data_IF_924875474791
#
_entry.id   IF_924875474791
#
_cell.length_a   1.000
_cell.length_b   1.000
_cell.length_c   1.000
_cell.angle_alpha   90.00
_cell.angle_beta   90.00
_cell.angle_gamma   90.00
#
_symmetry.space_group_name_H-M   'P 1'
#
loop_
_entity.id
_entity.type
_entity.pdbx_description
1 polymer ?
#
# COMPACT_ATOMS: atom_id res chain seq x y z
N UNK A 1 -23.20 -21.34 -19.44
CA UNK A 1 -23.43 -20.99 -17.98
C UNK A 1 -22.95 -20.57 -17.24
N UNK A 2 -22.79 -19.19 -16.45
CA UNK A 2 -21.57 -19.11 -15.45
C UNK A 2 -22.05 -19.31 -14.06
N UNK A 3 -21.48 -20.12 -13.71
CA UNK A 3 -21.99 -20.93 -12.72
C UNK A 3 -21.71 -20.08 -11.17
N UNK A 4 -22.69 -19.81 -10.46
CA UNK A 4 -22.14 -18.54 -9.19
C UNK A 4 -20.73 -19.47 -8.36
N UNK A 5 -20.39 -18.50 -8.12
CA UNK A 5 -19.46 -18.76 -6.82
C UNK A 5 -20.27 -19.90 -6.00
N UNK A 6 -19.39 -20.74 -5.28
CA UNK A 6 -20.53 -22.24 -3.98
C UNK A 6 -20.92 -21.15 -3.31
N UNK A 7 -20.05 -19.95 -2.38
CA UNK A 7 -20.54 -19.03 -1.39
C UNK A 7 -21.29 -18.01 -1.08
N UNK A 8 -22.19 -17.80 -2.72
CA UNK A 8 -22.62 -17.18 -3.28
C UNK A 8 -23.88 -17.72 -3.61
N UNK A 9 -23.88 -18.71 -4.26
CA UNK A 9 -25.01 -19.81 -4.40
C UNK A 9 -26.09 -19.96 -3.63
N UNK A 10 -25.20 -20.19 -2.75
CA UNK A 10 -25.62 -20.06 -1.02
C UNK A 10 -26.51 -19.00 -0.09
N UNK A 11 -26.36 -18.24 -0.80
CA UNK A 11 -26.61 -16.73 0.15
C UNK A 11 -27.75 -16.34 -0.91
N UNK A 12 -28.08 -16.54 -1.98
CA UNK A 12 -28.43 -15.78 -3.22
C UNK A 12 -30.06 -16.71 -3.21
N UNK A 13 -29.63 -18.16 -3.18
CA UNK A 13 -30.80 -19.31 -3.67
C UNK A 13 -30.78 -19.57 -4.93
N UNK A 14 -31.58 -20.54 -5.16
CA UNK A 14 -32.07 -20.87 -7.01
C UNK A 14 -32.33 -19.61 -7.65
N UNK A 15 -31.40 -19.36 -8.55
CA UNK A 15 -31.67 -18.55 -9.42
C UNK A 15 -32.69 -18.82 -11.28
N UNK A 16 -33.54 -17.91 -11.13
CA UNK A 16 -34.63 -18.32 -11.95
C UNK A 16 -33.86 -18.53 -13.30
N UNK A 17 -34.19 -19.32 -13.90
CA UNK A 17 -33.70 -19.61 -15.34
C UNK A 17 -33.87 -18.66 -16.36
N UNK A 18 -32.89 -18.02 -17.26
CA UNK A 18 -32.78 -16.92 -18.04
C UNK A 18 -32.44 -15.69 -17.18
N UNK A 19 -32.31 -15.39 -15.93
CA UNK A 19 -32.45 -14.70 -15.04
C UNK A 19 -30.33 -14.76 -14.75
N UNK A 20 -29.38 -13.52 -15.05
CA UNK A 20 -28.05 -12.99 -14.70
C UNK A 20 -27.92 -12.13 -13.98
N UNK A 21 -27.39 -12.66 -12.44
CA UNK A 21 -27.40 -11.57 -11.65
C UNK A 21 -25.76 -11.30 -11.45
N UNK A 22 -25.83 -9.74 -11.34
CA UNK A 22 -24.73 -8.76 -11.26
C UNK A 22 -23.79 -9.20 -10.75
N UNK A 23 -22.58 -9.72 -11.09
CA UNK A 23 -21.33 -9.90 -10.38
C UNK A 23 -20.34 -9.03 -9.93
N UNK A 24 -19.48 -8.57 -8.81
CA UNK A 24 -18.35 -7.84 -9.03
C UNK A 24 -17.58 -8.66 -10.26
N UNK A 25 -16.90 -7.89 -10.82
CA UNK A 25 -15.96 -7.93 -11.84
C UNK A 25 -14.65 -8.63 -11.63
N UNK A 26 -14.47 -9.87 -12.14
CA UNK A 26 -13.45 -10.77 -11.93
C UNK A 26 -12.08 -9.95 -12.86
N UNK A 27 -10.95 -9.99 -12.69
CA UNK A 27 -9.87 -8.97 -13.28
C UNK A 27 -9.17 -10.17 -13.69
N UNK A 28 -8.30 -9.89 -14.57
CA UNK A 28 -6.89 -10.60 -15.71
C UNK A 28 -5.52 -10.50 -15.14
N UNK A 29 -5.75 -8.70 -14.33
CA UNK A 29 -4.34 -8.37 -13.64
C UNK A 29 -4.55 -7.22 -12.79
N UNK A 30 -3.76 -7.10 -11.56
CA UNK A 30 -3.97 -6.32 -10.54
C UNK A 30 -4.23 -4.81 -10.66
N UNK A 31 -3.12 -4.64 -11.63
CA UNK A 31 -3.39 -3.27 -12.28
C UNK A 31 -5.06 -2.75 -12.34
N UNK A 32 -5.50 -3.68 -13.39
CA UNK A 32 -7.02 -3.61 -13.34
C UNK A 32 -7.79 -3.79 -12.56
N UNK A 33 -7.26 -4.22 -11.19
CA UNK A 33 -8.54 -4.52 -10.29
C UNK A 33 -8.37 -3.19 -9.20
N UNK A 34 -6.87 -2.86 -9.21
CA UNK A 34 -5.97 -1.49 -8.66
C UNK A 34 -7.04 -0.17 -8.87
N UNK A 35 -7.37 -0.19 -10.79
CA UNK A 35 -7.72 1.40 -11.23
C UNK A 35 -9.45 0.83 -11.20
N UNK A 36 -10.02 0.00 -11.32
CA UNK A 36 -11.11 -0.38 -10.91
C UNK A 36 -11.80 0.32 -8.99
N UNK A 37 -10.66 -0.72 -8.46
CA UNK A 37 -11.10 -0.46 -6.78
C UNK A 37 -11.12 1.16 -6.68
N UNK A 38 -9.84 1.88 -7.12
CA UNK A 38 -10.00 2.92 -7.13
C UNK A 38 -11.26 4.09 -7.40
N UNK A 39 -11.42 3.57 -8.40
CA UNK A 39 -13.07 4.31 -9.50
C UNK A 39 -13.92 3.89 -8.47
N UNK A 40 -14.23 2.98 -7.64
CA UNK A 40 -15.44 2.61 -6.75
C UNK A 40 -15.23 3.32 -5.26
N UNK A 41 -14.26 3.66 -4.82
CA UNK A 41 -13.94 4.54 -3.88
C UNK A 41 -14.15 5.82 -3.99
N UNK A 42 -13.79 5.92 -5.11
CA UNK A 42 -13.85 7.39 -5.48
C UNK A 42 -15.81 7.74 -5.90
N UNK A 43 -16.47 6.47 -6.35
CA UNK A 43 -17.52 6.53 -6.31
C UNK A 43 -18.79 6.78 -4.74
N UNK A 44 -18.10 5.95 -4.09
CA UNK A 44 -18.47 6.09 -2.92
C UNK A 44 -18.63 7.24 -2.07
N UNK A 45 -17.68 7.97 -2.05
CA UNK A 45 -17.16 9.62 -1.44
C UNK A 45 -18.17 10.72 -2.66
N UNK A 46 -18.41 10.40 -3.64
CA UNK A 46 -19.64 11.24 -4.37
C UNK A 46 -20.94 10.96 -4.02
N UNK A 47 -21.00 9.55 -3.87
CA UNK A 47 -22.16 8.99 -3.04
C UNK A 47 -22.73 9.65 -1.64
N UNK A 48 -21.76 9.73 -0.85
CA UNK A 48 -21.92 10.19 0.73
C UNK A 48 -21.97 11.50 0.59
N UNK A 49 -21.45 11.89 -0.32
CA UNK A 49 -21.68 13.75 -0.18
C UNK A 49 -23.13 13.99 -0.93
N UNK A 50 -23.84 13.00 -2.13
CA UNK A 50 -25.23 13.69 -2.58
C UNK A 50 -26.22 13.04 -1.69
N UNK A 51 -25.94 11.86 -0.74
CA UNK A 51 -27.28 11.78 0.15
C UNK A 51 -26.92 12.19 1.67
N UNK A 52 -25.87 12.86 2.01
CA UNK A 52 -25.45 14.00 2.98
C UNK A 52 -25.33 13.14 4.46
N UNK A 53 -24.69 12.01 3.71
CA UNK A 53 -23.35 11.48 4.45
C UNK A 53 -22.18 11.66 5.29
N UNK A 54 -22.15 12.98 4.69
CA UNK A 54 -21.11 13.58 5.36
C UNK A 54 -21.59 14.46 6.36
N UNK A 55 -21.52 13.77 7.36
CA UNK A 55 -21.57 14.50 8.94
C UNK A 55 -20.16 14.01 10.12
N UNK A 56 -19.76 15.23 10.28
CA UNK A 56 -18.87 15.25 11.70
C UNK A 56 -17.34 14.29 10.62
N UNK A 57 -16.96 14.04 12.10
CA UNK A 57 -15.80 12.95 11.78
C UNK A 57 -16.07 11.46 11.05
N UNK A 58 -17.15 10.85 10.71
CA UNK A 58 -17.76 9.56 10.77
C UNK A 58 -17.40 9.52 9.14
N UNK A 59 -16.78 9.58 8.45
CA UNK A 59 -16.85 9.15 6.98
C UNK A 59 -15.04 8.68 6.55
N UNK A 60 -14.43 7.57 7.09
CA UNK A 60 -13.38 6.76 6.88
C UNK A 60 -13.83 5.70 5.90
N UNK A 61 -14.06 6.13 4.82
CA UNK A 61 -13.88 4.43 3.52
C UNK A 61 -12.98 3.86 3.21
N UNK A 62 -12.40 2.92 3.18
CA UNK A 62 -10.97 2.78 2.61
C UNK A 62 -11.19 1.65 1.94
N UNK A 63 -10.09 1.14 0.67
CA UNK A 63 -10.01 -0.18 -0.04
C UNK A 63 -8.92 -0.53 0.02
N UNK A 64 -8.15 -1.47 0.16
CA UNK A 64 -6.93 -2.80 0.74
C UNK A 64 -6.30 -1.97 -0.74
N UNK A 65 -5.28 -1.77 -0.69
CA UNK A 65 -4.12 -1.86 -2.07
C UNK A 65 -2.99 -2.52 -1.72
N UNK A 66 -2.45 -3.15 -2.01
CA UNK A 66 -0.77 -4.40 -1.69
C UNK A 66 0.24 -3.67 -1.76
N UNK A 67 0.14 -2.26 -1.63
CA UNK A 67 1.54 -1.98 -1.70
C UNK A 67 2.44 -2.08 -1.39
N UNK A 68 2.54 -3.08 0.17
CA UNK A 68 3.30 -4.16 1.37
C UNK A 68 3.88 -4.81 0.48
N UNK A 69 3.83 -4.99 -0.57
CA UNK A 69 4.80 -6.41 -1.82
C UNK A 69 6.28 -5.98 -1.71
N UNK A 70 5.66 -4.06 -1.82
CA UNK A 70 7.01 -3.78 -2.29
C UNK A 70 8.55 -4.07 -1.48
N UNK A 71 8.22 -4.24 -0.02
CA UNK A 71 8.98 -4.51 0.79
C UNK A 71 9.55 -5.85 1.03
N UNK A 72 8.52 -6.82 0.37
CA UNK A 72 8.90 -8.45 1.05
C UNK A 72 10.08 -8.69 1.26
N UNK A 73 10.75 -9.03 2.04
CA UNK A 73 12.14 -9.87 2.19
C UNK A 73 13.35 -8.42 1.53
N UNK A 74 12.48 -7.32 1.33
CA UNK A 74 13.49 -6.33 1.21
C UNK A 74 13.52 -5.27 1.97
N UNK A 75 13.85 -5.12 3.29
CA UNK A 75 13.89 -4.60 4.59
C UNK A 75 14.22 -5.31 5.50
N UNK A 76 15.47 -4.52 6.00
CA UNK A 76 16.06 -4.80 7.59
C UNK A 76 15.34 -4.35 8.46
N UNK A 77 15.92 -5.06 9.99
CA UNK A 77 15.54 -4.74 11.14
C UNK A 77 16.57 -4.24 11.62
N UNK A 78 16.72 -2.86 12.73
CA UNK A 78 17.39 -2.67 13.79
C UNK A 78 17.14 -2.33 15.08
N UNK A 79 17.33 -3.41 15.77
CA UNK A 79 16.88 -3.58 17.03
C UNK A 79 17.83 -3.54 18.55
N UNK A 80 19.15 -2.86 17.93
CA UNK A 80 20.15 -2.26 19.00
C UNK A 80 20.11 -0.63 19.52
N UNK A 81 18.57 -0.41 19.48
CA UNK A 81 18.44 1.08 19.51
C UNK A 81 18.92 1.26 21.30
N UNK A 82 20.07 2.48 21.36
CA UNK A 82 20.78 2.80 22.08
C UNK A 82 20.18 4.21 22.81
N UNK A 83 19.70 5.04 22.35
CA UNK A 83 18.78 6.34 22.58
C UNK A 83 19.38 7.54 21.22
N UNK A 84 20.18 8.50 21.72
CA UNK A 84 19.95 9.45 20.93
C UNK A 84 21.58 9.38 20.74
N UNK A 85 22.09 9.24 19.03
CA UNK A 85 23.09 8.93 18.56
C UNK A 85 24.32 9.88 18.79
N UNK A 86 25.60 9.39 19.42
CA UNK A 86 26.48 10.88 19.55
C UNK A 86 27.46 10.07 19.01
N UNK A 87 27.58 8.92 18.36
CA UNK A 87 28.91 8.17 18.36
C UNK A 87 28.55 7.66 16.80
N UNK A 88 29.86 7.61 16.00
CA UNK A 88 29.73 6.92 14.41
C UNK A 88 29.20 5.83 14.15
N UNK A 89 29.82 5.04 15.37
CA UNK A 89 29.60 3.37 15.23
C UNK A 89 28.24 3.33 15.35
N UNK A 90 27.08 3.82 15.08
CA UNK A 90 25.58 3.95 15.23
C UNK A 90 24.95 3.76 13.49
N UNK A 91 25.74 4.89 13.11
CA UNK A 91 25.79 4.26 11.12
C UNK A 91 26.15 3.18 11.00
N UNK A 92 27.57 2.83 11.58
CA UNK A 92 27.76 1.75 10.48
C UNK A 92 27.35 0.57 11.31
N UNK A 93 26.35 0.25 12.32
CA UNK A 93 24.73 -1.23 12.72
C UNK A 93 24.03 -0.67 11.58
N UNK A 94 23.66 0.42 11.58
CA UNK A 94 22.11 0.99 10.84
C UNK A 94 22.75 0.68 9.22
N UNK A 95 23.72 0.89 8.99
CA UNK A 95 24.01 0.30 7.44
C UNK A 95 24.21 -0.71 7.36
N UNK A 96 24.61 -1.94 8.51
CA UNK A 96 24.45 -3.16 8.36
C UNK A 96 23.47 -4.11 8.56
N UNK A 97 22.18 -3.32 9.44
CA UNK A 97 21.05 -3.74 9.48
C UNK A 97 20.30 -3.61 8.08
N UNK A 98 20.67 -2.33 7.43
CA UNK A 98 20.23 -1.86 5.84
C UNK A 98 20.65 -3.10 4.90
N UNK A 99 21.69 -3.13 5.11
CA UNK A 99 22.79 -4.16 4.24
C UNK A 99 22.21 -3.78 2.56
N UNK A 100 21.93 -4.98 1.50
CA UNK A 100 21.17 -4.17 0.65
C UNK A 100 19.64 -3.96 0.27
N UNK A 101 19.18 -3.63 0.98
CA UNK A 101 18.38 -3.74 0.91
C UNK A 101 17.26 -1.98 1.08
N UNK A 102 16.42 -1.79 0.17
CA UNK A 102 15.92 -0.58 0.14
C UNK A 102 15.51 0.25 1.28
N UNK A 103 15.24 -0.23 2.37
CA UNK A 103 14.55 0.10 3.85
C UNK A 103 15.08 -0.46 5.18
N UNK A 104 15.11 -0.09 5.99
CA UNK A 104 15.20 -0.38 7.71
C UNK A 104 14.21 -0.11 8.39
N UNK A 105 13.55 -0.62 9.07
CA UNK A 105 12.70 -0.67 11.00
C UNK A 105 13.65 -0.42 11.16
N UNK A 106 13.69 0.91 12.32
CA UNK A 106 14.87 0.92 13.59
C UNK A 106 13.91 0.84 14.68
N UNK A 107 13.87 -0.12 15.58
CA UNK A 107 13.29 -0.40 16.60
C UNK A 107 13.28 0.75 17.62
N UNK A 108 11.83 0.96 18.06
CA UNK A 108 11.92 2.07 19.14
C UNK A 108 11.82 3.42 18.19
N UNK A 109 12.45 3.75 17.40
CA UNK A 109 12.87 4.71 16.30
C UNK A 109 12.05 4.98 15.42
N UNK A 110 11.99 4.61 14.29
CA UNK A 110 11.28 5.14 13.48
C UNK A 110 11.45 3.95 11.92
N UNK A 111 11.00 4.72 10.39
CA UNK A 111 11.71 4.07 9.42
C UNK A 111 12.99 5.50 8.32
N UNK A 112 13.75 4.14 7.96
CA UNK A 112 15.18 4.81 7.08
C UNK A 112 15.10 4.34 5.71
N UNK A 113 14.56 4.57 4.64
CA UNK A 113 15.09 4.17 2.76
C UNK A 113 15.86 4.75 2.20
N UNK A 114 16.26 4.10 1.51
CA UNK A 114 17.43 4.88 0.29
C UNK A 114 16.70 3.94 -0.92
N UNK A 115 17.24 4.74 -2.03
CA UNK A 115 17.42 4.71 -3.25
C UNK A 115 18.09 4.93 -4.07
N UNK A 116 18.39 4.96 -5.53
CA UNK A 116 19.13 5.49 -6.25
C UNK A 116 19.11 6.61 -6.75
N UNK A 117 17.51 6.93 -6.24
CA UNK A 117 17.39 8.73 -6.65
C UNK A 117 16.56 8.87 -5.29
N UNK A 118 16.54 10.60 -5.03
CA UNK A 118 15.54 10.69 -3.66
C UNK A 118 14.13 10.72 -3.86
N UNK A 119 13.60 10.43 -5.35
CA UNK A 119 12.57 10.22 -5.84
C UNK A 119 12.26 9.22 -5.14
N UNK A 120 12.71 7.67 -5.54
CA UNK A 120 12.93 6.40 -5.31
C UNK A 120 12.69 6.64 -3.20
N UNK A 121 13.94 7.36 -3.04
CA UNK A 121 13.79 6.78 -1.38
C UNK A 121 12.81 7.93 -0.36
N UNK A 122 11.94 8.80 -1.04
CA UNK A 122 10.75 9.60 -1.00
C UNK A 122 9.39 8.41 -0.70
N UNK A 123 9.42 7.46 -2.43
CA UNK A 123 8.41 6.99 -2.61
C UNK A 123 8.42 5.83 -1.43
N UNK A 124 10.13 5.40 -1.43
CA UNK A 124 9.86 3.87 -0.48
C UNK A 124 9.14 4.89 1.37
N UNK A 125 10.05 6.01 1.34
CA UNK A 125 8.90 5.97 2.76
C UNK A 125 8.02 6.47 2.77
N UNK A 126 7.17 7.18 2.20
CA UNK A 126 5.88 7.35 2.07
C UNK A 126 5.08 5.99 1.97
N UNK A 127 5.18 4.97 0.81
CA UNK A 127 4.96 3.55 0.93
C UNK A 127 4.60 2.89 2.16
N UNK A 128 6.16 2.60 2.61
CA UNK A 128 6.22 2.20 3.65
C UNK A 128 5.78 2.50 5.18
N UNK A 129 5.44 3.71 5.17
CA UNK A 129 5.00 4.48 6.16
C UNK A 129 2.94 4.07 6.13
N UNK A 130 2.86 4.03 5.08
CA UNK A 130 1.13 3.66 4.95
C UNK A 130 1.18 2.00 5.83
N UNK A 131 2.31 1.32 4.91
CA UNK A 131 2.37 -0.22 4.80
C UNK A 131 1.96 -0.53 6.16
N UNK A 132 3.20 0.60 7.39
CA UNK A 132 3.03 0.03 8.70
C UNK A 132 1.94 0.54 8.99
N UNK A 133 1.10 1.92 8.58
CA UNK A 133 -0.61 2.17 9.11
C UNK A 133 -1.27 1.42 8.78
N UNK A 134 -0.96 0.32 7.79
CA UNK A 134 -2.35 -1.00 7.54
C UNK A 134 -2.23 -1.95 7.85
N UNK A 135 -1.11 -2.68 8.42
CA UNK A 135 -0.62 -3.42 9.43
C UNK A 135 -1.13 -3.19 10.66
N UNK A 136 -0.91 -2.46 11.11
CA UNK A 136 -1.62 -2.24 12.60
C UNK A 136 -3.11 -1.84 12.38
N UNK A 137 -3.60 -0.82 11.52
CA UNK A 137 -5.30 -1.10 11.83
C UNK A 137 -5.80 -2.68 11.34
N UNK A 138 -5.29 -3.31 10.62
CA UNK A 138 -5.45 -4.69 10.01
C UNK A 138 -5.77 -5.49 11.38
N UNK A 139 -4.41 -5.19 12.67
CA UNK A 139 -4.27 -6.29 13.76
C UNK A 139 -5.45 -5.60 14.32
N UNK A 140 -5.51 -3.96 14.62
CA UNK A 140 -6.68 -4.09 15.50
C UNK A 140 -7.62 -4.59 15.41
N UNK A 141 -8.13 -4.43 13.64
CA UNK A 141 -9.04 -5.21 13.38
C UNK A 141 -9.34 -6.73 13.79
N UNK A 142 -8.03 -7.16 13.85
CA UNK A 142 -8.21 -8.64 14.02
C UNK A 142 -6.97 -9.83 13.42
N UNK A 143 -7.03 -10.94 12.73
CA UNK A 143 -6.12 -11.72 12.82
C UNK A 143 -5.74 -11.48 10.64
N UNK A 144 -4.59 -10.54 10.39
CA UNK A 144 -4.54 -10.28 8.94
C UNK A 144 -4.47 -11.88 8.06
N UNK A 145 -5.39 -12.08 6.90
CA UNK A 145 -4.45 -12.90 5.94
C UNK A 145 -3.22 -12.14 5.53
N UNK A 146 -2.37 -12.81 5.44
CA UNK A 146 -0.95 -13.00 4.90
C UNK A 146 -1.08 -12.77 3.24
N UNK A 147 -0.46 -12.69 2.74
CA UNK A 147 -0.54 -12.71 1.21
C UNK A 147 0.43 -14.29 1.28
N UNK A 148 0.30 -15.19 0.62
CA UNK A 148 1.36 -16.24 0.13
C UNK A 148 2.42 -15.75 -1.01
N UNK A 149 3.99 -16.39 -0.05
CA UNK A 149 5.33 -15.73 -0.55
C UNK A 149 5.33 -15.37 -1.64
N UNK A 150 5.17 -16.61 -3.12
CA UNK A 150 5.04 -17.05 -4.33
C UNK A 150 4.24 -15.41 -5.03
N UNK A 151 3.62 -14.88 -4.13
CA UNK A 151 2.77 -13.94 -4.90
C UNK A 151 3.08 -12.92 -4.57
N UNK A 152 4.02 -12.55 -3.30
CA UNK A 152 4.41 -11.46 -2.52
C UNK A 152 5.83 -11.39 -3.44
N UNK A 153 6.35 -12.28 -4.02
CA UNK A 153 8.10 -12.21 -4.43
C UNK A 153 7.74 -11.60 -6.07
N UNK A 154 6.69 -12.12 -6.88
CA UNK A 154 5.89 -11.98 -7.85
C UNK A 154 5.60 -10.31 -7.61
N UNK A 155 5.17 -10.21 -6.97
CA UNK A 155 4.66 -8.64 -6.75
C UNK A 155 5.36 -7.62 -6.77
N UNK A 156 6.65 -7.81 -5.20
CA UNK A 156 8.00 -7.05 -5.25
C UNK A 156 8.84 -6.67 -6.63
N UNK A 157 8.82 -7.77 -7.37
CA UNK A 157 9.67 -7.99 -8.70
C UNK A 157 8.84 -6.82 -9.74
N UNK A 158 8.07 -6.47 -9.46
CA UNK A 158 7.30 -5.54 -10.27
C UNK A 158 7.24 -3.85 -9.48
N UNK A 159 6.64 -4.21 -8.50
CA UNK A 159 6.40 -2.69 -7.97
C UNK A 159 7.31 -2.09 -6.65
N UNK A 160 8.27 -3.04 -7.14
CA UNK A 160 9.27 -2.95 -5.95
C UNK A 160 11.00 -2.39 -6.48
N UNK A 161 10.64 -2.17 -7.91
CA UNK A 161 12.17 -1.96 -8.70
C UNK A 161 12.04 -0.28 -8.59
N UNK A 162 13.64 -0.24 -8.96
CA UNK A 162 13.95 1.22 -8.83
C UNK A 162 13.00 1.93 -9.69
N UNK A 163 13.07 2.11 -10.95
CA UNK A 163 12.14 2.32 -12.48
C UNK A 163 10.65 3.19 -11.19
N UNK A 164 10.04 1.56 -10.87
CA UNK A 164 8.57 1.74 -9.93
C UNK A 164 8.86 2.27 -9.23
N UNK A 165 10.13 2.77 -8.28
CA UNK A 165 9.99 3.67 -6.73
C UNK A 165 9.68 5.10 -7.61
N UNK A 166 10.67 5.64 -8.83
CA UNK A 166 10.52 6.94 -8.99
C UNK A 166 9.67 7.03 -9.64
N UNK A 167 8.81 6.10 -10.28
CA UNK A 167 7.73 6.05 -11.43
C UNK A 167 6.46 6.78 -10.61
N UNK A 168 6.29 6.03 -9.30
CA UNK A 168 5.34 6.06 -8.44
C UNK A 168 5.57 7.28 -7.86
N UNK A 169 6.63 8.09 -7.79
CA UNK A 169 6.78 9.18 -6.38
C UNK A 169 6.45 10.35 -7.80
N UNK A 170 6.03 10.20 -9.14
CA UNK A 170 6.27 11.12 -9.86
C UNK A 170 4.90 12.39 -9.48
N UNK A 171 3.76 11.63 -9.25
CA UNK A 171 2.50 12.39 -8.93
C UNK A 171 2.62 13.24 -7.12
N UNK A 172 3.69 12.52 -6.56
CA UNK A 172 3.99 13.51 -5.51
C UNK A 172 4.48 14.67 -5.46
N UNK A 173 5.69 14.59 -6.36
CA UNK A 173 6.93 15.30 -7.10
C UNK A 173 5.62 16.58 -8.14
N UNK A 174 4.77 16.44 -8.76
CA UNK A 174 3.87 16.97 -9.45
C UNK A 174 3.18 17.90 -8.33
N UNK A 175 2.20 17.32 -7.49
CA UNK A 175 1.68 18.03 -6.56
C UNK A 175 2.23 19.15 -5.57
N UNK A 176 4.18 18.52 -5.37
CA UNK A 176 4.97 19.67 -4.57
C UNK A 176 4.83 20.70 -5.21
N UNK A 177 5.38 20.34 -6.54
CA UNK A 177 6.23 21.69 -7.69
C UNK A 177 4.83 22.29 -7.78
N UNK A 178 3.68 21.97 -8.16
CA UNK A 178 2.12 22.50 -8.73
C UNK A 178 2.43 23.77 -7.27
N UNK A 179 1.90 22.95 -5.65
CA UNK A 179 1.63 23.78 -4.74
C UNK A 179 2.64 24.91 -4.19
N UNK A 180 4.01 24.67 -4.89
CA UNK A 180 5.25 25.26 -4.14
C UNK A 180 5.96 26.01 -5.51
N UNK A 181 5.39 26.40 -6.29
CA UNK A 181 5.84 26.75 -8.17
C UNK A 181 7.49 27.38 -7.82
N UNK A 182 8.29 28.07 -6.60
CA UNK A 182 9.24 28.86 -5.88
C UNK A 182 10.34 27.40 -5.48
N UNK A 183 9.66 26.82 -5.25
CA UNK A 183 10.56 25.28 -4.47
C UNK A 183 11.96 24.89 -4.79
N UNK A 184 12.17 25.36 -6.85
CA UNK A 184 13.03 25.46 -7.25
C UNK A 184 13.82 26.57 -7.61
N UNK A 185 13.95 27.86 -7.44
CA UNK A 185 14.02 28.63 -7.44
C UNK A 185 15.39 29.16 -6.61
#
# INVERSE_FOLDING_TARGET
>A
MSTLPPALAAAVGPVPEGVTLPLPPTFDSVEEERRYRKGQLAAGFRIFGRFGFSEGVAEHITVRDPDACAFFEDHGIYDDYRGVVNELDEGDRVAKALGDHKAVILQNHGLLTVGHSVAEAVWWFVTMERSCQAQLLAMAAGTPRLIDRETALITRDQVGTQLAGWFQARPLWAQITASDPDLFD
#
